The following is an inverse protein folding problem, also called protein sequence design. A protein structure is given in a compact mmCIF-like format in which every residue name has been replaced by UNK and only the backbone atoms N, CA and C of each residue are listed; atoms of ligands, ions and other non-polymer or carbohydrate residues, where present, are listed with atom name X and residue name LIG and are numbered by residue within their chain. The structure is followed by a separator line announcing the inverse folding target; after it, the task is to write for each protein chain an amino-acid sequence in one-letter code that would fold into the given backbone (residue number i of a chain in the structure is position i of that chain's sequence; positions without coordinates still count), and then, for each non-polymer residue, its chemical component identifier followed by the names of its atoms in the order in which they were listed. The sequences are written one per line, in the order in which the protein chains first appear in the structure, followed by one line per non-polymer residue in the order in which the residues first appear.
data_IF_145680536729
#
_entry.id   IF_145680536729
#
_cell.length_a   1.000
_cell.length_b   1.000
_cell.length_c   1.000
_cell.angle_alpha   90.00
_cell.angle_beta   90.00
_cell.angle_gamma   90.00
#
_symmetry.space_group_name_H-M   'P 1'
#
loop_
_entity.id
_entity.type
_entity.pdbx_description
1 polymer ?
#
# COMPACT_ATOMS: atom_id res chain seq x y z
N UNK A 1 -8.61 6.56 2.52
CA UNK A 1 -7.46 7.61 3.17
C UNK A 1 -7.46 8.33 1.76
N UNK A 2 -7.58 9.98 1.83
CA UNK A 2 -6.49 10.79 0.43
C UNK A 2 -5.14 10.77 0.79
N UNK A 3 -4.47 10.60 0.37
CA UNK A 3 -2.91 10.87 -0.03
C UNK A 3 -2.12 11.64 -0.98
N UNK A 4 -1.37 12.35 -0.83
CA UNK A 4 -0.45 13.34 -1.21
C UNK A 4 1.18 12.86 -1.22
N UNK A 5 2.11 12.41 -2.58
CA UNK A 5 3.28 12.62 -1.85
C UNK A 5 4.28 13.43 -2.88
N UNK A 6 4.83 14.52 -1.93
CA UNK A 6 5.74 15.46 -2.69
C UNK A 6 6.93 14.64 -3.00
N UNK A 7 7.62 14.61 -3.88
CA UNK A 7 9.04 14.35 -4.30
C UNK A 7 9.66 14.98 -4.86
N UNK A 8 11.18 15.76 -4.44
CA UNK A 8 11.92 16.86 -5.23
C UNK A 8 11.15 17.64 -5.68
N UNK A 9 10.16 18.51 -4.58
CA UNK A 9 9.21 19.75 -4.89
C UNK A 9 8.38 19.46 -6.07
N UNK A 10 8.02 18.68 -6.32
CA UNK A 10 6.62 18.14 -6.63
C UNK A 10 5.99 16.96 -6.52
N UNK A 11 4.24 17.27 -6.24
CA UNK A 11 3.85 16.44 -5.65
C UNK A 11 3.83 14.82 -7.34
N UNK A 12 3.60 13.97 -6.46
CA UNK A 12 3.32 12.66 -7.59
C UNK A 12 2.50 12.53 -7.86
N UNK A 13 2.37 12.16 -9.50
CA UNK A 13 0.95 12.06 -10.06
C UNK A 13 -0.02 11.08 -9.44
N UNK A 14 0.43 10.15 -8.74
CA UNK A 14 0.19 8.95 -8.02
C UNK A 14 0.42 8.92 -6.64
N UNK A 15 0.45 7.75 -6.16
CA UNK A 15 1.31 7.18 -5.09
C UNK A 15 2.46 6.29 -5.15
N UNK A 16 3.45 6.49 -4.78
CA UNK A 16 4.91 5.85 -4.87
C UNK A 16 4.32 4.72 -4.22
N UNK A 17 4.62 3.35 -4.56
CA UNK A 17 4.41 2.16 -3.60
C UNK A 17 5.12 1.82 -2.54
N UNK A 18 6.34 2.24 -2.51
CA UNK A 18 6.79 2.35 -0.84
C UNK A 18 6.38 3.06 -0.13
N UNK A 19 6.00 4.41 -0.63
CA UNK A 19 4.75 5.03 0.35
C UNK A 19 3.47 4.89 0.91
N UNK A 20 3.15 4.09 -0.38
CA UNK A 20 1.67 3.60 -0.05
C UNK A 20 1.71 2.09 0.72
N UNK A 21 3.15 1.51 0.52
CA UNK A 21 2.93 0.27 1.74
C UNK A 21 3.12 0.68 3.54
N UNK A 22 3.98 1.77 3.50
CA UNK A 22 3.65 2.90 4.87
C UNK A 22 2.79 3.20 5.38
N UNK A 23 1.92 3.77 4.24
CA UNK A 23 0.43 4.62 4.75
C UNK A 23 -0.30 3.37 4.95
N UNK A 24 -0.09 2.55 4.61
CA UNK A 24 -1.15 1.29 4.69
C UNK A 24 -0.93 0.74 6.21
N UNK A 25 0.16 0.89 6.26
CA UNK A 25 0.53 0.14 7.21
C UNK A 25 0.16 1.16 8.55
N UNK A 26 0.47 2.23 8.40
CA UNK A 26 0.18 3.24 9.68
C UNK A 26 -1.85 3.40 9.87
N UNK A 27 -2.03 2.93 8.64
CA UNK A 27 -3.69 3.04 8.77
C UNK A 27 -4.46 2.42 9.34
N UNK A 28 -3.47 0.61 9.28
CA UNK A 28 -3.46 -0.29 10.01
C UNK A 28 -3.31 -0.55 11.59
N UNK A 29 -2.13 0.99 12.38
CA UNK A 29 -1.93 0.49 13.20
C UNK A 29 -3.19 1.96 14.08
N UNK A 30 -3.32 1.01 15.30
CA UNK A 30 -4.23 1.91 16.42
C UNK A 30 -3.45 2.91 16.99
N UNK A 31 -4.57 4.29 17.05
CA UNK A 31 -3.81 5.64 17.39
C UNK A 31 -2.74 6.15 16.47
N UNK A 32 -2.09 6.00 15.36
CA UNK A 32 -1.30 5.94 14.67
C UNK A 32 -2.35 7.72 13.50
N UNK A 33 -1.76 8.47 13.40
CA UNK A 33 -2.16 9.86 12.54
C UNK A 33 -2.80 9.53 11.27
N UNK A 34 -2.60 8.66 10.92
CA UNK A 34 -3.38 8.19 9.75
C UNK A 34 -4.35 7.34 9.99
N UNK A 35 -4.51 6.51 10.95
CA UNK A 35 -5.76 6.14 11.63
C UNK A 35 -7.07 7.17 11.96
N UNK A 36 -6.22 8.24 12.37
CA UNK A 36 -6.97 8.99 12.81
C UNK A 36 -7.59 10.27 11.83
N UNK A 37 -7.34 10.04 10.95
CA UNK A 37 -8.38 10.87 9.33
C UNK A 37 -8.38 9.81 8.59
N UNK A 38 -8.48 8.54 8.66
CA UNK A 38 -9.47 7.89 7.60
C UNK A 38 -11.09 7.92 8.21
N UNK A 39 -11.80 7.95 7.32
CA UNK A 39 -13.18 8.29 6.94
C UNK A 39 -14.30 6.94 7.36
N UNK A 40 -13.40 5.72 7.34
CA UNK A 40 -13.78 4.63 7.64
C UNK A 40 -13.74 3.89 8.55
N UNK A 41 -13.56 3.34 9.85
CA UNK A 41 -13.17 2.72 11.14
C UNK A 41 -14.05 1.83 10.69
N UNK A 42 -13.01 0.41 10.63
CA UNK A 42 -13.52 -0.82 11.05
C UNK A 42 -12.98 -2.24 10.21
N UNK A 43 -12.65 -1.83 9.03
CA UNK A 43 -11.81 -2.95 8.01
C UNK A 43 -10.55 -2.68 7.98
N UNK A 44 -9.18 -3.21 8.42
CA UNK A 44 -7.90 -3.03 7.91
C UNK A 44 -7.58 -4.07 7.54
N UNK A 45 -8.26 -4.82 7.13
CA UNK A 45 -7.90 -5.47 5.84
C UNK A 45 -7.60 -5.42 4.48
N UNK A 46 -8.52 -4.06 4.16
CA UNK A 46 -7.89 -2.91 2.88
C UNK A 46 -7.31 -1.96 2.48
N UNK A 47 -6.64 -1.50 2.84
CA UNK A 47 -6.83 0.29 2.61
C UNK A 47 -6.52 0.83 1.27
N UNK A 48 -7.56 1.43 0.95
CA UNK A 48 -8.01 2.39 -0.03
C UNK A 48 -7.34 3.64 -0.05
N UNK A 49 -6.27 4.10 -0.82
CA UNK A 49 -5.61 5.22 -0.89
C UNK A 49 -5.77 6.10 -2.30
N UNK A 50 -6.91 7.27 -1.93
CA UNK A 50 -6.88 7.79 -3.02
C UNK A 50 -5.57 8.57 -3.54
N UNK A 51 -5.52 8.89 -4.39
CA UNK A 51 -4.00 9.83 -5.10
C UNK A 51 -4.78 10.83 -6.50
N UNK A 52 -3.71 11.36 -7.03
CA UNK A 52 -4.06 12.33 -8.14
C UNK A 52 -4.90 11.90 -9.30
N UNK A 53 -4.40 10.23 -9.55
CA UNK A 53 -4.59 9.70 -10.96
C UNK A 53 -5.33 8.19 -10.19
N UNK A 54 -6.35 8.11 -9.10
CA UNK A 54 -6.98 7.34 -8.54
C UNK A 54 -6.60 6.84 -7.56
N UNK A 55 -7.32 5.36 -7.17
CA UNK A 55 -7.48 5.05 -6.01
C UNK A 55 -6.13 3.85 -5.97
N UNK A 56 -5.47 3.36 -5.17
CA UNK A 56 -4.43 2.22 -4.72
C UNK A 56 -5.04 1.13 -3.49
N UNK A 57 -5.26 0.77 -3.70
CA UNK A 57 -5.75 -0.35 -2.38
C UNK A 57 -4.55 -1.36 -2.19
N UNK A 58 -4.02 -1.30 -1.33
CA UNK A 58 -3.12 -2.22 -0.45
C UNK A 58 -3.80 -3.00 0.68
N UNK A 59 -2.79 -3.83 1.05
CA UNK A 59 -3.64 -5.02 2.16
C UNK A 59 -2.17 -5.45 2.47
N UNK A 60 -2.07 -4.82 3.80
CA UNK A 60 -1.05 -4.91 4.88
C UNK A 60 -1.54 -6.13 5.82
N UNK A 61 -0.20 -6.68 6.02
CA UNK A 61 -1.06 -7.93 7.36
C UNK A 61 -0.28 -7.53 8.67
N UNK A 62 -1.20 -7.37 9.56
CA UNK A 62 -0.73 -6.93 11.14
C UNK A 62 -1.01 -8.02 12.06
N UNK A 63 0.26 -8.47 12.32
CA UNK A 63 0.13 -9.30 13.60
C UNK A 63 1.03 -9.01 15.37
N UNK A 64 -0.50 -8.94 16.10
CA UNK A 64 0.21 -8.96 17.29
C UNK A 64 0.82 -10.13 18.48
N UNK A 65 1.79 -10.51 18.57
CA UNK A 65 2.31 -11.60 19.26
C UNK A 65 3.09 -11.13 20.64
N UNK A 66 2.81 -10.88 21.63
CA UNK A 66 3.41 -11.04 22.88
C UNK A 66 3.20 -9.35 23.09
N UNK A 67 2.22 -9.02 22.62
CA UNK A 67 2.41 -7.07 23.37
C UNK A 67 3.28 -6.38 21.59
N UNK A 68 4.18 -6.99 21.10
CA UNK A 68 4.68 -6.42 20.11
C UNK A 68 4.04 -6.64 18.21
N UNK A 69 3.95 -5.64 17.66
CA UNK A 69 3.36 -5.48 16.46
C UNK A 69 4.09 -6.02 15.63
N UNK A 70 4.10 -6.91 14.56
CA UNK A 70 4.82 -7.39 13.70
C UNK A 70 3.99 -7.79 12.89
N UNK A 71 4.88 -7.15 11.05
CA UNK A 71 4.36 -7.02 9.91
C UNK A 71 4.87 -7.86 9.26
N UNK A 72 4.57 -8.96 9.02
CA UNK A 72 4.75 -10.34 8.15
C UNK A 72 4.85 -9.73 6.31
N UNK A 73 3.81 -9.32 6.52
CA UNK A 73 4.07 -9.10 4.94
C UNK A 73 3.20 -7.13 4.17
N UNK A 74 2.79 -6.97 3.27
CA UNK A 74 2.04 -5.61 2.38
C UNK A 74 1.56 -6.05 1.03
N UNK A 75 0.64 -6.18 0.92
CA UNK A 75 0.09 -6.68 0.04
C UNK A 75 -0.33 -5.39 -1.75
N UNK A 76 -0.11 -5.67 -2.65
CA UNK A 76 -0.39 -4.83 -3.22
C UNK A 76 -1.60 -5.09 -4.27
N UNK A 77 -2.43 -4.43 -4.76
CA UNK A 77 -3.41 -5.08 -5.72
C UNK A 77 -3.11 -4.34 -7.00
N UNK A 78 -2.61 -5.82 -7.79
CA UNK A 78 -2.77 -5.12 -9.26
C UNK A 78 -3.46 -5.74 -10.52
N UNK A 79 -3.33 -5.52 -11.74
CA UNK A 79 -3.25 -6.37 -13.00
C UNK A 79 -2.59 -6.34 -13.56
N UNK A 80 -2.81 -7.81 -14.40
CA UNK A 80 -1.46 -7.88 -15.63
C UNK A 80 -2.71 -8.50 -16.60
N UNK A 81 -2.33 -8.30 -17.68
CA UNK A 81 -2.70 -9.13 -18.91
C UNK A 81 -1.36 -9.44 -19.95
N UNK A 82 -2.05 -11.14 -20.43
CA UNK A 82 -0.48 -11.65 -20.86
C UNK A 82 -0.72 -10.97 -22.18
N UNK A 83 0.73 -10.53 -22.91
CA UNK A 83 0.42 -9.76 -24.21
C UNK A 83 1.35 -10.47 -25.15
N UNK A 84 2.70 -11.59 -24.29
CA UNK A 84 3.14 -12.79 -25.14
C UNK A 84 3.42 -14.11 -23.87
N UNK A 85 4.10 -14.72 -25.03
CA UNK A 85 4.76 -16.09 -24.22
C UNK A 85 5.55 -16.38 -25.11
N UNK A 86 6.85 -16.95 -24.61
CA UNK A 86 7.86 -17.78 -25.14
C UNK A 86 8.80 -18.51 -24.67
N UNK A 87 9.89 -18.82 -24.91
CA UNK A 87 10.44 -19.68 -24.32
C UNK A 87 12.34 -18.61 -24.41
N UNK A 88 13.32 -18.61 -23.40
CA UNK A 88 14.15 -17.87 -23.34
C UNK A 88 15.23 -19.06 -23.19
N UNK A 89 16.20 -18.94 -23.64
CA UNK A 89 17.41 -19.74 -23.63
C UNK A 89 18.41 -19.19 -22.99
N UNK A 90 19.26 -19.80 -22.06
CA UNK A 90 19.99 -19.75 -21.45
C UNK A 90 21.59 -20.43 -21.23
N UNK A 91 22.75 -19.77 -21.76
CA UNK A 91 23.62 -20.20 -21.76
C UNK A 91 23.96 -20.54 -20.12
N UNK A 92 24.44 -22.37 -20.20
CA UNK A 92 24.87 -22.61 -18.94
C UNK A 92 26.62 -22.36 -18.72
#
# INVERSE_FOLDING_TARGET
VCARVISVFKCHKACPLTSASAISVAAAMKGSVVEKVLLSTGTTERVRIGHPSGIMTMVPELKEENGELKLPSVGVQRTARRIMDGTLYIRK
#
